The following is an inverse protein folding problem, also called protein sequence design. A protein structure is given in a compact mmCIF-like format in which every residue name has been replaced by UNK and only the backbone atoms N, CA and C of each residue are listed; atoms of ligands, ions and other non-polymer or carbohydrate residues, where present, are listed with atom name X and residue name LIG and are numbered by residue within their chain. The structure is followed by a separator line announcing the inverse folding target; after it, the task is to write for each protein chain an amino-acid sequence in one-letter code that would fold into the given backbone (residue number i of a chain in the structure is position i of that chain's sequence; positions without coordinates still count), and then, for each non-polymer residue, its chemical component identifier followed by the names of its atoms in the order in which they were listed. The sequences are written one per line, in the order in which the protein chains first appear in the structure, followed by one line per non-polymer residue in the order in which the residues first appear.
data_IF_350012124680
#
_entry.id   IF_350012124680
#
_cell.length_a   1.000
_cell.length_b   1.000
_cell.length_c   1.000
_cell.angle_alpha   90.00
_cell.angle_beta   90.00
_cell.angle_gamma   90.00
#
_symmetry.space_group_name_H-M   'P 1'
#
loop_
_entity.id
_entity.type
_entity.pdbx_description
1 polymer ?
#
# COMPACT_ATOMS: atom_id res chain seq x y z
N UNK A 1 -0.92 -0.88 12.87
CA UNK A 1 0.47 0.38 12.91
C UNK A 1 0.73 0.65 11.40
N UNK A 2 0.22 2.25 11.78
CA UNK A 2 0.29 3.09 10.29
C UNK A 2 1.34 2.75 9.43
N UNK A 3 2.58 3.28 9.83
CA UNK A 3 3.77 3.08 9.00
C UNK A 3 4.05 1.73 8.37
N UNK A 4 3.35 0.14 8.86
CA UNK A 4 3.46 -1.19 8.16
C UNK A 4 2.26 -1.27 7.59
N UNK A 5 1.00 -0.84 7.64
CA UNK A 5 0.17 -0.23 6.65
C UNK A 5 0.41 0.44 5.40
N UNK A 6 1.14 1.23 5.77
CA UNK A 6 1.58 2.17 4.84
C UNK A 6 2.73 1.29 3.85
N UNK A 7 3.67 0.22 4.13
CA UNK A 7 4.40 -0.71 2.99
C UNK A 7 3.54 -1.52 2.64
N UNK A 8 2.88 -1.94 3.24
CA UNK A 8 1.61 -2.80 2.46
C UNK A 8 1.00 -1.94 0.91
N UNK A 9 0.45 -0.92 1.36
CA UNK A 9 -0.05 -0.15 0.42
C UNK A 9 0.98 0.74 -0.87
N UNK A 10 1.67 0.72 0.13
CA UNK A 10 2.75 0.83 -1.03
C UNK A 10 3.01 -0.37 -2.36
N UNK A 11 3.89 -1.38 -1.20
CA UNK A 11 3.42 -2.21 -2.30
C UNK A 11 2.64 -2.69 -2.89
N UNK A 12 1.51 -2.47 -3.14
CA UNK A 12 -0.20 -2.92 -3.81
C UNK A 12 0.13 -1.97 -4.58
N UNK A 13 0.05 -0.46 -4.76
CA UNK A 13 0.59 0.62 -5.52
C UNK A 13 1.45 0.69 -7.00
N UNK A 14 2.85 -0.17 -6.24
CA UNK A 14 3.91 -0.93 -7.20
C UNK A 14 3.42 -2.29 -8.45
N UNK A 15 2.85 -3.16 -7.60
CA UNK A 15 2.24 -4.11 -8.14
C UNK A 15 1.17 -3.90 -9.11
N UNK A 16 -0.19 -2.70 -8.46
CA UNK A 16 -0.95 -2.75 -9.33
C UNK A 16 -0.90 -2.14 -10.66
N UNK A 17 0.42 -0.73 -10.40
CA UNK A 17 0.59 -0.12 -11.71
C UNK A 17 1.88 -0.81 -13.00
N UNK A 18 2.82 -1.81 -12.03
CA UNK A 18 3.72 -2.34 -12.88
C UNK A 18 3.28 -4.06 -13.64
N UNK A 19 2.24 -4.82 -13.13
CA UNK A 19 1.87 -6.13 -13.44
C UNK A 19 0.25 -5.94 -14.12
N UNK A 20 -0.55 -5.14 -12.73
CA UNK A 20 -2.23 -5.81 -13.18
C UNK A 20 -2.76 -4.44 -13.95
N UNK A 21 -1.82 -3.33 -14.25
CA UNK A 21 -2.67 -1.79 -14.70
C UNK A 21 -3.43 -2.41 -16.21
N UNK A 22 -2.64 -3.92 -16.76
CA UNK A 22 -3.18 -3.71 -18.02
C UNK A 22 -4.09 -4.61 -18.38
N UNK A 23 -4.50 -5.57 -17.17
CA UNK A 23 -5.36 -6.81 -16.88
C UNK A 23 -6.71 -5.69 -16.36
N UNK A 24 -7.60 -6.95 -16.98
CA UNK A 24 -8.75 -6.76 -15.74
C UNK A 24 -9.49 -6.69 -14.39
N UNK A 25 -10.90 -6.25 -14.09
CA UNK A 25 -10.59 -6.18 -12.54
C UNK A 25 -10.54 -7.55 -11.90
N UNK A 26 -11.23 -8.51 -12.60
CA UNK A 26 -11.40 -9.92 -11.55
C UNK A 26 -9.94 -10.52 -11.61
N UNK A 27 -9.30 -11.05 -10.47
CA UNK A 27 -8.17 -11.83 -9.88
C UNK A 27 -8.32 -13.09 -11.09
N UNK A 28 -9.69 -13.80 -11.43
CA UNK A 28 -9.06 -14.72 -12.14
C UNK A 28 -8.57 -14.39 -13.73
N UNK A 29 -8.37 -13.33 -14.09
CA UNK A 29 -7.72 -12.95 -15.36
C UNK A 29 -6.42 -11.56 -15.02
N UNK A 30 -5.88 -12.30 -13.95
CA UNK A 30 -4.58 -11.56 -12.84
C UNK A 30 -5.37 -9.89 -12.99
N UNK A 31 -6.30 -9.74 -12.90
CA UNK A 31 -6.86 -8.34 -12.43
C UNK A 31 -6.58 -8.15 -11.14
N UNK A 32 -6.73 -6.17 -11.26
CA UNK A 32 -6.26 -5.75 -10.44
C UNK A 32 -7.08 -5.78 -8.73
N UNK A 33 -8.30 -6.54 -8.72
CA UNK A 33 -9.16 -6.68 -7.34
C UNK A 33 -8.64 -6.85 -6.54
N UNK A 34 -7.75 -8.10 -6.33
CA UNK A 34 -7.08 -8.36 -5.43
C UNK A 34 -6.05 -7.14 -4.68
N UNK A 35 -5.11 -6.95 -5.38
CA UNK A 35 -4.59 -6.05 -4.97
C UNK A 35 -5.08 -4.15 -4.30
N UNK A 36 -6.50 -4.03 -5.01
CA UNK A 36 -7.04 -3.27 -4.79
C UNK A 36 -7.46 -3.19 -3.29
N UNK A 37 -8.33 -5.27 -2.40
CA UNK A 37 -8.88 -5.26 -1.61
C UNK A 37 -7.77 -4.74 -0.12
N UNK A 38 -6.72 -5.43 -0.76
CA UNK A 38 -5.49 -5.81 0.35
C UNK A 38 -5.02 -4.15 0.85
N UNK A 39 -4.85 -3.18 -0.46
CA UNK A 39 -5.07 -1.74 0.07
C UNK A 39 -5.68 -0.93 0.66
N UNK A 40 -6.81 -1.68 0.54
CA UNK A 40 -7.89 -0.98 1.48
C UNK A 40 -8.13 -1.31 2.08
N UNK A 41 -7.97 -2.42 2.50
CA UNK A 41 -8.11 -3.01 3.80
C UNK A 41 -6.63 -3.15 4.53
N UNK A 42 -5.51 -2.78 4.34
CA UNK A 42 -4.43 -2.23 5.22
C UNK A 42 -4.57 -0.53 5.30
N UNK A 43 -5.24 0.01 4.81
CA UNK A 43 -5.81 1.65 4.74
C UNK A 43 -6.87 1.64 6.18
N UNK A 44 -8.16 0.41 6.06
CA UNK A 44 -8.97 0.43 7.15
C UNK A 44 -8.06 0.22 8.54
N UNK A 45 -7.21 -0.76 8.39
CA UNK A 45 -6.28 -1.27 9.77
C UNK A 45 -5.61 -0.32 10.00
N UNK A 46 -4.61 0.87 9.13
CA UNK A 46 -4.26 1.85 10.00
C UNK A 46 -5.25 2.74 10.56
N UNK A 47 -6.37 2.84 10.09
CA UNK A 47 -7.66 4.04 10.54
C UNK A 47 -7.77 3.35 11.50
N UNK A 48 -8.30 2.50 11.68
CA UNK A 48 -8.65 1.73 13.40
C UNK A 48 -7.55 1.41 14.30
N UNK A 49 -6.44 1.76 14.08
CA UNK A 49 -5.45 2.49 14.88
C UNK A 49 -4.35 0.95 15.29
N UNK A 50 -3.26 1.49 15.38
CA UNK A 50 -2.31 0.04 16.41
C UNK A 50 -2.82 -0.91 17.29
N UNK A 51 -2.80 -2.21 17.12
CA UNK A 51 -3.48 -3.15 18.42
C UNK A 51 -2.83 -3.32 19.37
N UNK A 52 -2.84 -3.65 20.16
CA UNK A 52 -2.59 -3.83 21.98
C UNK A 52 -1.05 -4.40 22.11
N UNK A 53 -0.99 -5.71 21.27
CA UNK A 53 0.53 -6.26 20.78
C UNK A 53 1.58 -5.14 20.04
N UNK A 54 1.14 -4.04 19.21
CA UNK A 54 2.00 -3.17 18.49
C UNK A 54 3.26 -2.54 19.40
N UNK A 55 4.53 -2.07 18.48
CA UNK A 55 5.43 -1.37 19.06
C UNK A 55 4.80 -0.06 19.42
N UNK A 56 3.68 0.54 19.03
CA UNK A 56 3.01 1.76 19.09
C UNK A 56 2.51 2.01 20.42
N UNK A 57 2.25 0.58 20.82
CA UNK A 57 1.59 0.78 22.39
C UNK A 57 2.64 0.92 23.29
N UNK A 58 3.71 0.03 22.84
CA UNK A 58 4.65 -0.37 23.84
C UNK A 58 5.46 1.11 24.04
N UNK A 59 5.73 1.88 22.96
CA UNK A 59 6.39 3.53 22.76
C UNK A 59 5.09 4.52 23.38
N UNK A 60 3.57 3.84 24.08
CA UNK A 60 2.57 4.87 24.11
C UNK A 60 2.11 5.74 23.27
N UNK A 61 2.63 5.74 21.95
CA UNK A 61 2.13 6.56 20.67
C UNK A 61 0.71 5.76 20.19
N UNK A 62 0.39 4.34 20.50
CA UNK A 62 -0.82 4.53 19.93
C UNK A 62 -2.00 5.01 19.97
N UNK A 63 -2.37 5.80 20.61
CA UNK A 63 -4.03 6.75 20.65
C UNK A 63 -3.28 7.84 19.63
N UNK A 64 -2.43 8.54 19.80
CA UNK A 64 -1.83 9.67 18.70
C UNK A 64 -2.48 9.08 17.32
N UNK A 65 -1.91 7.58 17.47
CA UNK A 65 -1.75 7.18 15.74
C UNK A 65 -2.93 6.26 15.14
N UNK A 66 -4.12 6.42 16.20
CA UNK A 66 -5.62 6.02 15.81
C UNK A 66 -6.27 6.89 14.65
N UNK A 67 -7.44 6.93 13.73
CA UNK A 67 -8.42 7.45 13.55
C UNK A 67 -7.45 7.87 12.53
N UNK A 68 -7.82 9.65 12.39
CA UNK A 68 -7.07 9.87 10.63
C UNK A 68 -5.91 10.47 10.52
N UNK A 69 -5.27 10.14 11.99
CA UNK A 69 -4.03 10.33 11.48
C UNK A 69 -2.83 8.95 11.08
N UNK A 70 -3.57 7.88 11.79
CA UNK A 70 -3.19 6.65 10.75
C UNK A 70 -3.83 6.81 9.67
N UNK A 71 -4.99 7.11 9.15
CA UNK A 71 -5.54 6.75 7.49
C UNK A 71 -4.19 7.98 6.80
N UNK A 72 -4.16 9.40 7.00
CA UNK A 72 -3.41 10.35 6.58
C UNK A 72 -1.77 9.52 6.40
N UNK A 73 -1.14 9.05 7.62
CA UNK A 73 0.19 8.50 7.52
C UNK A 73 0.27 7.29 6.29
N UNK A 74 -0.76 6.34 6.94
CA UNK A 74 -0.56 4.84 5.94
C UNK A 74 -0.92 5.49 4.40
N UNK A 75 -1.63 6.42 3.97
CA UNK A 75 -1.94 6.53 3.15
C UNK A 75 -1.08 7.24 2.03
N UNK A 76 0.02 8.66 2.76
CA UNK A 76 0.64 8.97 1.97
C UNK A 76 2.34 8.76 2.39
N UNK A 77 2.70 7.84 3.25
CA UNK A 77 3.87 6.79 3.07
C UNK A 77 3.44 5.45 1.94
N UNK A 78 1.99 4.99 2.07
CA UNK A 78 2.64 3.92 1.38
C UNK A 78 2.14 4.33 -0.33
N UNK A 79 1.08 5.14 -0.73
CA UNK A 79 1.21 5.90 -1.87
C UNK A 79 2.05 6.95 -2.61
N UNK A 80 2.18 7.47 -1.58
CA UNK A 80 3.70 8.39 -1.80
C UNK A 80 4.54 7.58 -1.75
N UNK A 81 5.28 6.65 -1.03
CA UNK A 81 6.75 5.52 -1.19
C UNK A 81 6.25 5.07 -2.14
N UNK A 82 5.41 4.34 -2.61
CA UNK A 82 5.61 3.42 -3.89
C UNK A 82 5.62 3.77 -4.83
N UNK A 83 4.96 5.48 -5.36
CA UNK A 83 5.42 6.03 -6.59
C UNK A 83 6.66 7.02 -6.85
N UNK A 84 6.92 7.36 -5.62
CA UNK A 84 8.31 7.56 -5.35
C UNK A 84 9.69 6.54 -5.49
N UNK A 85 9.28 5.26 -5.20
CA UNK A 85 10.00 4.42 -5.97
C UNK A 85 10.11 3.82 -6.81
N UNK A 86 8.88 4.23 -7.19
CA UNK A 86 8.83 3.81 -9.14
C UNK A 86 9.20 5.26 -9.82
N UNK A 87 9.13 6.56 -9.93
CA UNK A 87 9.95 7.44 -9.97
C UNK A 87 11.38 6.92 -10.34
N UNK A 88 11.97 6.89 -8.95
CA UNK A 88 13.02 6.73 -9.06
C UNK A 88 13.98 5.72 -9.51
N UNK A 89 13.37 4.67 -8.95
CA UNK A 89 14.40 3.20 -9.37
C UNK A 89 13.69 2.73 -10.57
N UNK A 90 12.70 2.30 -11.23
CA UNK A 90 11.65 2.15 -12.01
C UNK A 90 12.24 2.18 -13.27
N UNK A 91 12.68 1.11 -14.55
CA UNK A 91 13.38 1.56 -15.35
C UNK A 91 12.52 0.35 -16.48
N UNK A 92 11.42 0.73 -16.95
CA UNK A 92 10.67 -0.52 -17.67
C UNK A 92 11.71 -0.87 -18.94
N UNK A 93 12.06 -2.27 -19.02
CA UNK A 93 13.13 -2.37 -20.09
C UNK A 93 12.07 -2.41 -21.43
N UNK A 94 12.66 -1.58 -22.76
CA UNK A 94 11.61 -1.69 -23.31
C UNK A 94 11.79 -3.31 -24.60
N UNK A 95 12.33 -4.00 -23.93
CA UNK A 95 12.22 -5.52 -24.69
C UNK A 95 11.26 -6.19 -24.52
N UNK A 96 10.03 -5.94 -23.39
CA UNK A 96 8.82 -6.41 -23.42
C UNK A 96 7.52 -5.56 -24.05
N UNK A 97 7.87 -4.98 -24.48
CA UNK A 97 6.98 -4.20 -26.05
C UNK A 97 6.74 -4.80 -27.44
N UNK A 98 7.32 -5.71 -28.00
CA UNK A 98 7.41 -6.11 -28.82
C UNK A 98 6.83 -7.85 -28.81
N UNK A 99 5.73 -7.86 -29.00
CA UNK A 99 4.79 -8.95 -28.84
C UNK A 99 3.42 -8.82 -29.18
#
# INVERSE_FOLDING_TARGET
TPVSAGGVIGVMVVAGWTVHRSNGFFILKEGWEYVFILAVMALVSATLGPGAWSLDEVFGIAGDLAGWTGFWIALLLGVGGGALQMLVFFRPSKVAAGD
#
